data_IF_360563214770
#
_entry.id   IF_360563214770
#
_cell.length_a   1.000
_cell.length_b   1.000
_cell.length_c   1.000
_cell.angle_alpha   90.00
_cell.angle_beta   90.00
_cell.angle_gamma   90.00
#
_symmetry.space_group_name_H-M   'P 1'
#
loop_
_entity.id
_entity.type
_entity.pdbx_description
1 polymer ?
#
# COMPACT_ATOMS: atom_id res chain seq x y z
N UNK A 1 -47.09 52.32 37.88
CA UNK A 1 -46.68 51.46 36.76
C UNK A 1 -48.28 51.00 36.13
N UNK A 2 -47.74 50.98 34.83
CA UNK A 2 -46.81 49.88 33.85
C UNK A 2 -46.39 50.24 32.46
N UNK A 3 -45.13 49.68 32.37
CA UNK A 3 -44.57 49.77 30.87
C UNK A 3 -45.34 48.84 29.56
N UNK A 4 -45.85 49.67 28.61
CA UNK A 4 -46.50 49.39 27.57
C UNK A 4 -46.02 49.47 26.61
N UNK A 5 -44.78 50.12 26.24
CA UNK A 5 -43.90 50.29 25.18
C UNK A 5 -42.70 49.18 24.73
N UNK A 6 -42.72 48.00 25.07
CA UNK A 6 -41.81 47.19 24.71
C UNK A 6 -41.73 45.59 24.04
N UNK A 7 -43.34 45.94 23.81
CA UNK A 7 -43.54 44.84 22.45
C UNK A 7 -43.93 44.94 21.46
N UNK A 8 -44.19 45.88 20.65
CA UNK A 8 -44.71 46.54 19.32
C UNK A 8 -42.94 46.67 18.24
N UNK A 9 -41.94 45.81 18.53
CA UNK A 9 -40.86 45.73 17.50
C UNK A 9 -41.15 44.56 16.52
N UNK A 10 -42.49 44.37 16.25
CA UNK A 10 -43.01 43.68 15.02
C UNK A 10 -43.09 43.92 14.10
N UNK A 11 -41.90 44.79 13.87
CA UNK A 11 -41.49 45.48 12.07
C UNK A 11 -41.40 43.93 11.30
N UNK A 12 -42.49 43.62 11.24
CA UNK A 12 -42.92 42.31 9.98
C UNK A 12 -42.05 43.09 8.65
N UNK A 13 -40.91 42.13 9.04
CA UNK A 13 -40.19 42.28 7.73
C UNK A 13 -41.06 41.92 6.44
N UNK A 14 -40.24 42.95 5.44
CA UNK A 14 -41.47 43.29 4.28
C UNK A 14 -41.70 42.24 3.40
N UNK A 15 -43.37 42.19 3.13
CA UNK A 15 -43.06 40.52 2.36
C UNK A 15 -42.14 40.09 0.98
N UNK A 16 -41.51 41.85 0.07
CA UNK A 16 -40.50 41.45 -0.28
C UNK A 16 -39.29 41.20 0.14
N UNK A 17 -38.84 41.39 1.13
CA UNK A 17 -37.91 41.94 2.41
C UNK A 17 -37.56 40.60 2.63
N UNK A 18 -38.53 39.83 2.97
CA UNK A 18 -38.18 38.12 3.67
C UNK A 18 -38.51 37.45 2.72
N UNK A 19 -38.87 37.29 1.19
CA UNK A 19 -38.69 36.46 0.29
C UNK A 19 -37.32 36.57 -0.30
N UNK A 20 -36.44 37.71 -0.33
CA UNK A 20 -34.94 38.09 -0.51
C UNK A 20 -34.32 37.26 -0.13
N UNK A 21 -34.13 37.23 1.79
CA UNK A 21 -33.41 36.99 2.65
C UNK A 21 -33.69 35.57 2.51
N UNK A 22 -35.16 34.92 2.68
CA UNK A 22 -35.29 33.44 2.19
C UNK A 22 -34.62 33.00 1.43
N UNK A 23 -34.64 33.25 -0.18
CA UNK A 23 -34.38 32.73 -1.09
C UNK A 23 -32.75 33.01 -1.28
N UNK A 24 -31.52 33.82 -0.67
CA UNK A 24 -30.31 34.02 -0.22
C UNK A 24 -30.04 33.16 0.56
N UNK A 25 -30.16 32.85 1.60
CA UNK A 25 -29.85 31.80 2.35
C UNK A 25 -30.17 30.57 1.98
N UNK A 26 -31.16 30.59 1.42
CA UNK A 26 -31.05 29.19 0.90
C UNK A 26 -30.33 28.81 -0.32
N UNK A 27 -30.09 29.70 -1.10
CA UNK A 27 -28.97 29.26 -2.73
C UNK A 27 -27.56 29.16 -1.74
N UNK A 28 -27.15 30.25 -0.98
CA UNK A 28 -26.01 29.83 0.20
C UNK A 28 -25.76 28.95 0.52
N UNK A 29 -26.87 27.90 1.23
CA UNK A 29 -26.82 26.78 2.04
C UNK A 29 -26.81 25.90 0.86
N UNK A 30 -27.22 26.04 -0.27
CA UNK A 30 -27.58 24.75 -1.25
C UNK A 30 -26.32 25.05 -2.13
N UNK A 31 -25.53 26.29 -2.11
CA UNK A 31 -23.97 25.95 -2.77
C UNK A 31 -22.81 25.42 -1.62
N UNK A 32 -23.00 26.13 -0.64
CA UNK A 32 -21.90 25.53 0.72
C UNK A 32 -22.34 23.94 0.31
N UNK A 33 -23.24 23.11 0.96
CA UNK A 33 -23.39 21.31 0.80
C UNK A 33 -23.16 21.24 -0.63
N UNK A 34 -23.55 21.43 -1.68
CA UNK A 34 -22.75 21.25 -2.64
C UNK A 34 -21.28 20.64 -2.98
N UNK A 35 -20.47 22.30 -2.69
CA UNK A 35 -19.02 22.06 -2.74
C UNK A 35 -18.82 21.33 -2.01
N UNK A 36 -19.35 20.78 -0.50
CA UNK A 36 -18.86 19.63 0.24
C UNK A 36 -18.97 18.40 -0.32
N UNK A 37 -20.56 18.03 -0.61
CA UNK A 37 -20.22 16.63 -0.76
C UNK A 37 -19.60 16.28 -2.58
N UNK A 38 -19.59 17.48 -3.25
CA UNK A 38 -18.11 17.40 -4.17
C UNK A 38 -17.21 17.29 -3.98
N UNK A 39 -16.77 18.35 -2.75
CA UNK A 39 -15.19 17.96 -1.97
C UNK A 39 -14.86 16.38 -1.52
N UNK A 40 -16.41 15.85 -0.79
CA UNK A 40 -15.84 14.24 -0.42
C UNK A 40 -15.78 13.48 -1.78
N UNK A 41 -16.84 14.25 -2.79
CA UNK A 41 -17.03 13.01 -3.93
C UNK A 41 -15.34 13.10 -4.86
N UNK A 42 -14.36 13.29 -4.51
CA UNK A 42 -13.18 13.74 -5.31
C UNK A 42 -12.23 12.47 -4.59
N UNK A 43 -12.29 11.92 -3.22
CA UNK A 43 -11.97 10.96 -2.93
C UNK A 43 -11.73 10.05 -3.42
N UNK A 44 -12.50 9.59 -4.31
CA UNK A 44 -12.41 8.02 -4.80
C UNK A 44 -11.11 7.74 -6.09
N UNK A 45 -9.86 8.71 -5.59
CA UNK A 45 -8.88 8.33 -6.03
C UNK A 45 -8.22 6.98 -5.71
N UNK A 46 -7.80 6.32 -6.20
CA UNK A 46 -7.04 5.09 -5.53
C UNK A 46 -6.39 5.45 -4.75
N UNK A 47 -6.88 4.60 -2.93
CA UNK A 47 -6.58 4.96 -1.75
C UNK A 47 -5.30 3.71 -1.85
N UNK A 48 -4.03 4.26 -2.34
CA UNK A 48 -3.11 3.86 -2.36
C UNK A 48 -2.43 3.50 -0.81
N UNK A 49 -2.15 2.32 -0.08
CA UNK A 49 -1.84 2.44 1.66
C UNK A 49 -0.66 3.09 1.44
N UNK A 50 -0.44 4.30 2.61
CA UNK A 50 0.61 4.52 3.04
C UNK A 50 1.72 3.70 4.10
N UNK A 51 2.45 3.37 3.38
CA UNK A 51 3.51 2.54 3.81
C UNK A 51 4.73 2.44 3.33
N UNK A 52 5.73 2.13 4.02
CA UNK A 52 7.41 2.00 4.32
C UNK A 52 8.07 0.98 4.09
N UNK A 53 8.61 0.08 2.84
CA UNK A 53 9.29 -0.87 2.87
C UNK A 53 10.84 -0.05 2.93
N UNK A 54 11.73 -1.16 3.39
CA UNK A 54 13.15 -1.08 3.25
C UNK A 54 13.59 -2.93 2.75
N UNK A 55 14.85 -2.89 1.69
CA UNK A 55 14.83 -4.14 1.39
C UNK A 55 16.37 -4.13 1.66
N UNK A 56 17.30 -4.99 1.91
CA UNK A 56 18.90 -5.54 2.12
C UNK A 56 18.95 -6.76 0.96
N UNK A 57 19.85 -6.23 0.47
CA UNK A 57 20.74 -7.91 -0.88
C UNK A 57 21.92 -7.94 0.21
N UNK A 58 21.66 -9.38 0.33
CA UNK A 58 22.61 -10.78 1.51
C UNK A 58 23.03 -11.54 -0.11
N UNK A 59 24.69 -11.28 -0.21
CA UNK A 59 25.38 -12.19 -0.48
C UNK A 59 25.24 -13.37 -0.55
N UNK A 60 25.25 -14.81 -1.00
CA UNK A 60 25.62 -15.98 -0.31
C UNK A 60 26.73 -16.61 -1.05
N UNK A 61 27.57 -17.10 0.43
CA UNK A 61 29.10 -17.33 -0.34
C UNK A 61 29.13 -18.69 -1.03
N UNK A 62 28.23 -19.17 -1.56
CA UNK A 62 28.74 -20.46 -2.03
C UNK A 62 27.93 -19.96 -3.86
N UNK A 63 27.27 -19.43 -3.83
CA UNK A 63 26.85 -18.73 -5.81
C UNK A 63 27.11 -17.14 -5.83
N UNK A 64 28.13 -17.78 -6.57
CA UNK A 64 29.28 -16.27 -6.95
C UNK A 64 28.67 -15.20 -7.90
N UNK A 65 27.75 -14.66 -7.56
CA UNK A 65 27.01 -13.53 -8.27
C UNK A 65 25.80 -13.64 -8.35
N UNK A 66 25.01 -14.64 -7.47
CA UNK A 66 23.66 -14.66 -6.56
C UNK A 66 23.51 -14.36 -5.01
N UNK A 67 22.37 -14.12 -4.52
CA UNK A 67 22.29 -13.55 -3.18
C UNK A 67 20.90 -13.94 -2.96
N UNK A 68 20.25 -12.90 -1.92
CA UNK A 68 18.92 -12.84 -1.31
C UNK A 68 18.55 -11.19 -1.19
N UNK A 69 17.42 -11.12 -1.62
CA UNK A 69 16.75 -9.38 -1.64
C UNK A 69 16.18 -9.94 -0.21
N UNK A 70 16.35 -9.41 1.24
CA UNK A 70 14.88 -9.16 2.03
C UNK A 70 14.51 -8.00 1.87
N UNK A 71 13.01 -8.02 1.77
CA UNK A 71 12.10 -7.28 1.62
C UNK A 71 10.87 -6.99 3.24
N UNK A 72 11.36 -5.80 4.20
CA UNK A 72 10.44 -5.91 4.68
C UNK A 72 9.27 -4.56 5.46
N UNK A 73 8.45 -5.01 5.63
CA UNK A 73 7.66 -3.74 5.69
C UNK A 73 7.80 -3.19 7.31
N UNK A 74 8.41 -1.76 7.05
CA UNK A 74 8.65 -0.69 8.57
C UNK A 74 7.90 0.13 8.91
N UNK A 75 7.02 -0.09 8.21
CA UNK A 75 5.48 0.90 9.11
C UNK A 75 4.67 1.27 7.43
N UNK A 76 3.79 1.97 8.74
CA UNK A 76 2.43 2.77 7.64
C UNK A 76 0.98 1.71 8.02
N UNK A 77 0.43 1.83 6.80
CA UNK A 77 -0.98 0.92 6.47
C UNK A 77 -0.58 -0.64 6.86
N UNK A 78 -1.63 -0.86 7.16
CA UNK A 78 -1.11 -2.69 6.59
C UNK A 78 -2.14 -3.16 5.67
N UNK A 79 -1.54 -3.84 4.90
CA UNK A 79 -1.96 -4.27 3.45
C UNK A 79 -1.96 -6.13 3.36
N UNK A 80 -3.45 -6.53 2.91
CA UNK A 80 -3.48 -7.75 2.52
C UNK A 80 -2.86 -8.39 1.90
N UNK A 81 -2.30 -9.28 1.95
CA UNK A 81 -1.37 -10.37 1.34
C UNK A 81 -1.72 -10.47 -0.03
N UNK A 82 -2.80 -10.87 -0.47
CA UNK A 82 -3.49 -10.96 -1.68
C UNK A 82 -3.78 -9.40 -2.61
N UNK A 83 -3.74 -8.31 -1.81
CA UNK A 83 -3.48 -7.11 -2.57
C UNK A 83 -2.21 -6.61 -2.61
N UNK A 84 -0.95 -7.25 -2.28
CA UNK A 84 0.64 -6.99 -2.88
C UNK A 84 1.08 -7.95 -3.66
N UNK A 85 2.00 -7.60 -4.30
CA UNK A 85 2.52 -8.27 -5.50
C UNK A 85 3.66 -7.64 -5.78
N UNK A 86 4.42 -9.28 -5.83
CA UNK A 86 6.23 -8.50 -6.17
C UNK A 86 6.33 -8.89 -7.81
N UNK A 87 6.42 -7.99 -8.46
CA UNK A 87 7.17 -8.06 -9.59
C UNK A 87 8.52 -7.66 -9.93
N UNK A 88 9.18 -7.95 -10.92
CA UNK A 88 10.58 -7.76 -11.27
C UNK A 88 11.59 -8.42 -11.91
N UNK A 89 12.63 -8.41 -11.93
CA UNK A 89 13.71 -8.74 -12.89
C UNK A 89 14.50 -9.18 -12.11
N UNK A 90 15.45 -10.43 -12.37
CA UNK A 90 17.10 -10.77 -11.52
C UNK A 90 16.61 -11.81 -10.69
N UNK A 91 15.56 -12.70 -10.69
CA UNK A 91 14.97 -13.88 -9.83
C UNK A 91 15.64 -14.89 -9.86
N UNK A 92 16.88 -15.43 -9.20
CA UNK A 92 17.92 -16.07 -9.11
C UNK A 92 17.25 -17.24 -8.45
N UNK A 93 16.32 -18.57 -8.79
CA UNK A 93 15.72 -19.50 -8.44
C UNK A 93 15.93 -20.90 -8.88
N UNK A 94 16.83 -21.63 -8.00
CA UNK A 94 16.23 -23.34 -8.88
C UNK A 94 15.17 -23.63 -8.25
N UNK A 95 14.01 -23.53 -8.98
CA UNK A 95 12.90 -24.62 -9.16
C UNK A 95 12.96 -25.84 -9.40
N UNK A 96 13.01 -26.77 -8.78
CA UNK A 96 13.21 -28.11 -8.54
C UNK A 96 11.85 -28.71 -8.27
N UNK A 97 10.61 -28.29 -8.41
CA UNK A 97 9.47 -28.25 -8.65
C UNK A 97 9.10 -28.83 -9.69
N UNK A 98 9.38 -27.89 -10.88
CA UNK A 98 9.52 -27.90 -12.40
C UNK A 98 10.10 -28.66 -13.39
N UNK A 99 11.77 -28.98 -12.60
CA UNK A 99 12.38 -30.05 -13.31
C UNK A 99 12.65 -28.94 -14.11
N UNK A 100 13.17 -27.26 -13.83
CA UNK A 100 14.39 -26.93 -14.78
C UNK A 100 15.97 -27.40 -13.79
N UNK A 101 16.75 -26.94 -15.12
CA UNK A 101 18.12 -27.58 -14.53
C UNK A 101 18.49 -26.49 -14.02
N UNK A 102 19.03 -26.70 -12.74
CA UNK A 102 20.11 -26.22 -11.88
C UNK A 102 21.06 -25.31 -12.50
N UNK A 103 21.12 -23.96 -12.69
CA UNK A 103 22.44 -23.35 -12.59
C UNK A 103 23.11 -23.80 -11.26
N UNK A 104 24.46 -24.26 -11.50
CA UNK A 104 25.58 -24.51 -10.71
C UNK A 104 25.36 -23.03 -9.60
N UNK A 105 25.07 -21.69 -9.71
CA UNK A 105 24.79 -20.76 -9.40
C UNK A 105 23.19 -20.20 -9.01
N UNK A 106 22.12 -20.86 -8.97
CA UNK A 106 20.94 -20.80 -8.66
C UNK A 106 20.34 -21.13 -7.33
N UNK A 107 19.78 -19.87 -6.36
CA UNK A 107 19.76 -20.69 -4.92
C UNK A 107 18.22 -21.05 -5.33
N UNK A 108 18.52 -22.69 -4.58
CA UNK A 108 16.95 -23.64 -3.89
C UNK A 108 16.24 -23.03 -2.88
N UNK A 109 14.99 -22.56 -3.29
CA UNK A 109 14.02 -22.58 -2.14
C UNK A 109 13.90 -22.93 -1.19
N UNK A 110 14.58 -24.17 -1.39
CA UNK A 110 14.98 -25.83 0.17
C UNK A 110 16.25 -25.67 0.36
N UNK A 111 17.55 -24.67 -0.07
CA UNK A 111 18.28 -24.42 0.27
C UNK A 111 18.19 -23.89 2.05
N UNK A 112 18.60 -24.27 3.12
CA UNK A 112 18.94 -23.50 4.30
C UNK A 112 20.54 -23.21 4.36
N UNK A 113 19.70 -21.65 4.35
CA UNK A 113 21.46 -20.63 4.50
C UNK A 113 21.28 -20.00 5.77
N UNK A 114 22.44 -19.77 6.55
CA UNK A 114 22.59 -19.40 7.79
C UNK A 114 23.01 -18.24 7.84
N UNK A 115 22.48 -17.23 8.52
CA UNK A 115 23.20 -15.73 8.81
C UNK A 115 23.30 -15.75 10.06
N UNK A 116 23.55 -15.17 11.13
CA UNK A 116 24.21 -14.66 12.35
C UNK A 116 23.66 -15.90 13.56
N UNK A 117 23.57 -17.24 12.73
CA UNK A 117 23.20 -18.66 13.45
C UNK A 117 21.69 -18.81 13.34
N UNK A 118 21.04 -17.96 12.47
CA UNK A 118 19.85 -17.84 12.06
C UNK A 118 19.54 -18.58 11.03
N UNK A 119 18.60 -19.77 10.70
CA UNK A 119 18.36 -20.65 9.15
C UNK A 119 17.22 -19.21 8.19
N UNK A 120 18.18 -19.11 7.52
CA UNK A 120 17.40 -18.10 6.74
C UNK A 120 16.69 -18.72 5.43
N UNK A 121 15.19 -18.65 5.29
CA UNK A 121 14.41 -19.46 4.35
C UNK A 121 13.61 -18.55 2.89
N UNK A 122 14.13 -18.81 1.82
CA UNK A 122 13.45 -18.12 0.49
C UNK A 122 11.76 -18.31 0.88
N UNK A 123 11.27 -17.39 0.17
CA UNK A 123 9.94 -17.10 -0.03
C UNK A 123 9.04 -16.77 -1.66
N UNK A 124 9.75 -16.21 -2.08
CA UNK A 124 9.55 -15.69 -3.06
C UNK A 124 10.76 -15.67 -4.27
N UNK A 125 10.36 -16.57 -5.50
CA UNK A 125 11.19 -17.45 -6.24
C UNK A 125 10.69 -16.56 -7.98
N UNK A 126 9.57 -16.20 -8.06
CA UNK A 126 8.80 -15.55 -9.05
C UNK A 126 7.94 -14.67 -8.92
N UNK A 127 7.41 -13.66 -9.96
CA UNK A 127 6.99 -12.54 -9.66
C UNK A 127 5.16 -13.25 -9.46
N UNK A 128 4.92 -12.77 -7.96
CA UNK A 128 3.68 -13.56 -7.44
C UNK A 128 3.20 -12.42 -6.09
N UNK A 129 2.15 -13.07 -5.84
CA UNK A 129 1.54 -12.32 -4.71
C UNK A 129 2.26 -12.76 -3.33
N UNK A 130 2.56 -11.70 -2.40
CA UNK A 130 3.11 -11.35 -1.15
C UNK A 130 2.42 -13.17 -0.27
N UNK A 131 3.36 -13.98 -0.45
CA UNK A 131 3.00 -15.35 0.67
C UNK A 131 2.54 -15.22 2.07
N UNK A 132 1.04 -15.78 2.12
CA UNK A 132 -0.03 -15.59 2.78
C UNK A 132 0.88 -16.15 4.34
N UNK A 133 1.53 -17.04 4.02
CA UNK A 133 2.49 -17.58 5.65
C UNK A 133 3.91 -16.61 5.99
N UNK A 134 3.74 -15.45 5.06
CA UNK A 134 4.88 -14.45 6.16
C UNK A 134 3.46 -13.32 5.85
N UNK A 135 2.62 -13.55 6.87
CA UNK A 135 2.13 -12.18 7.49
C UNK A 135 1.51 -12.41 8.91
N UNK A 136 1.64 -11.61 9.90
CA UNK A 136 1.72 -11.43 10.83
C UNK A 136 0.38 -10.73 11.46
N UNK A 137 -0.60 -9.63 10.93
CA UNK A 137 -1.29 -9.23 10.87
C UNK A 137 -2.62 -9.94 11.01
N UNK A 138 -3.88 -9.24 11.40
CA UNK A 138 -5.24 -10.15 11.40
C UNK A 138 -5.40 -9.95 10.08
N UNK A 139 -6.18 -11.06 10.11
CA UNK A 139 -7.27 -11.52 8.22
C UNK A 139 -5.59 -11.98 7.17
N UNK A 140 -4.75 -12.07 7.67
CA UNK A 140 -3.57 -12.53 6.73
C UNK A 140 -2.66 -11.12 6.21
N UNK A 141 -3.01 -9.84 7.13
CA UNK A 141 -2.55 -8.34 6.63
C UNK A 141 -0.87 -8.42 6.72
N UNK A 142 -0.46 -7.63 5.90
CA UNK A 142 1.14 -7.31 6.03
C UNK A 142 1.37 -6.21 7.20
N UNK A 143 2.23 -6.65 7.76
CA UNK A 143 2.34 -5.39 9.41
C UNK A 143 3.84 -5.36 9.33
N UNK A 144 4.48 -4.12 10.51
CA UNK A 144 5.53 -4.04 10.36
C UNK A 144 6.53 -5.48 10.82
N UNK A 145 7.59 -5.15 10.47
CA UNK A 145 8.18 -6.94 10.69
C UNK A 145 8.09 -7.81 9.56
N UNK A 146 6.92 -7.80 8.98
CA UNK A 146 7.05 -8.62 8.14
C UNK A 146 7.46 -8.81 6.79
N UNK A 147 8.46 -10.06 6.58
CA UNK A 147 9.59 -9.93 5.67
C UNK A 147 9.69 -10.81 4.35
N UNK A 148 10.50 -11.14 3.27
CA UNK A 148 10.18 -12.00 2.57
C UNK A 148 11.47 -11.93 2.45
N UNK A 149 12.11 -12.73 1.72
CA UNK A 149 13.50 -13.28 1.42
C UNK A 149 13.29 -13.81 -0.35
N UNK A 150 13.59 -12.74 -1.22
CA UNK A 150 13.20 -13.24 -2.65
C UNK A 150 14.81 -13.81 -3.16
N UNK A 151 15.33 -14.47 -3.63
CA UNK A 151 16.34 -15.21 -4.17
C UNK A 151 16.64 -14.45 -5.63
N UNK A 152 17.62 -13.76 -5.44
CA UNK A 152 17.93 -12.52 -6.89
C UNK A 152 19.59 -12.63 -7.25
N UNK A 153 20.10 -11.79 -8.41
CA UNK A 153 20.90 -11.89 -8.95
C UNK A 153 21.73 -10.56 -8.18
N UNK A 154 23.01 -9.90 -8.63
CA UNK A 154 23.30 -8.78 -7.88
C UNK A 154 22.74 -7.15 -9.00
N UNK A 155 22.07 -7.91 -10.11
CA UNK A 155 21.71 -6.84 -11.04
C UNK A 155 20.10 -6.83 -10.99
N UNK A 156 18.99 -7.10 -9.66
CA UNK A 156 18.05 -7.29 -9.85
C UNK A 156 17.20 -5.80 -9.51
N UNK A 157 16.20 -5.85 -10.44
CA UNK A 157 15.54 -5.06 -9.93
C UNK A 157 13.76 -5.64 -9.45
N UNK A 158 13.31 -4.77 -8.53
CA UNK A 158 12.27 -5.65 -7.53
C UNK A 158 11.04 -4.46 -7.76
N UNK A 159 9.71 -4.46 -7.92
CA UNK A 159 8.69 -3.14 -7.87
C UNK A 159 7.44 -4.13 -7.05
N UNK A 160 7.26 -3.65 -5.79
CA UNK A 160 6.36 -4.13 -4.71
C UNK A 160 5.07 -3.25 -5.75
N UNK A 161 4.17 -3.99 -6.16
CA UNK A 161 2.72 -3.26 -6.58
C UNK A 161 1.78 -3.60 -6.06
N UNK A 162 0.74 -2.72 -5.34
CA UNK A 162 -0.42 -2.76 -4.70
C UNK A 162 -1.33 -2.69 -5.72
N UNK A 163 -2.12 -3.67 -5.85
CA UNK A 163 -3.60 -3.67 -6.10
C UNK A 163 -4.73 -3.41 -5.46
N UNK A 164 -5.68 -2.48 -5.56
CA UNK A 164 -7.09 -1.96 -5.13
C UNK A 164 -7.81 -3.46 -5.44
N UNK A 165 -8.62 -3.66 -4.08
CA UNK A 165 -8.96 -5.03 -4.43
C UNK A 165 -10.55 -4.30 -4.60
N UNK A 166 -10.64 -3.17 -4.73
CA UNK A 166 -12.18 -2.12 -4.87
C UNK A 166 -12.22 -1.94 -6.45
N UNK A 167 -10.95 -1.32 -7.38
CA UNK A 167 -11.23 -0.50 -8.57
C UNK A 167 -10.29 -1.08 -9.75
N UNK A 168 -9.98 -2.69 -9.67
CA UNK A 168 -8.64 -2.94 -10.71
C UNK A 168 -7.45 -2.12 -10.87
N UNK A 169 -7.40 -0.93 -9.86
CA UNK A 169 -6.01 0.23 -10.32
C UNK A 169 -5.17 -0.60 -9.29
N UNK A 170 -3.70 -0.22 -10.22
CA UNK A 170 -2.43 -0.73 -9.49
C UNK A 170 -1.67 0.60 -9.35
N UNK A 171 -0.93 0.14 -7.87
CA UNK A 171 0.72 1.39 -8.30
C UNK A 171 1.44 0.69 -8.06
N UNK A 172 2.59 1.31 -7.86
CA UNK A 172 3.94 1.07 -7.48
C UNK A 172 3.73 1.29 -6.12
N UNK A 173 4.11 0.69 -4.90
CA UNK A 173 4.37 1.22 -3.88
C UNK A 173 6.05 1.22 -3.39
N UNK A 174 6.65 0.44 -3.84
CA UNK A 174 8.12 0.33 -3.50
C UNK A 174 9.05 -0.26 -4.92
N UNK A 175 10.30 0.57 -4.54
CA UNK A 175 11.30 -0.37 -5.85
C UNK A 175 12.28 -0.65 -5.07
N UNK A 176 13.34 -1.96 -5.20
CA UNK A 176 14.16 -2.46 -4.56
C UNK A 176 15.60 -2.69 -5.87
N UNK A 177 16.57 -2.15 -5.63
CA UNK A 177 17.74 -2.17 -6.53
C UNK A 177 18.71 -2.97 -6.15
N UNK A 178 19.37 -3.83 -7.13
CA UNK A 178 20.50 -4.82 -6.46
C UNK A 178 21.62 -3.62 -6.66
N UNK A 179 22.60 -4.47 -5.99
CA UNK A 179 23.98 -3.43 -5.58
C UNK A 179 24.79 -3.22 -7.22
N UNK A 180 23.88 -4.40 -8.20
CA UNK A 180 24.95 -4.33 -9.25
C UNK A 180 23.70 -3.40 -10.28
N UNK A 181 22.42 -2.72 -10.34
CA UNK A 181 21.82 -2.43 -11.16
C UNK A 181 22.08 -0.88 -11.23
#
# INVERSE_FOLDING_TARGET
MHINGLLSDDDAVSPVIGVVLMVAITVILAAVIASLVLGYGNQTGPQTPTTTFEDRYTPTPDHAGSGYATIAHQGGDSIRFDALYVRGSGFNASDTAHGNVQSSDSLDVQDEFYEDGETVRLHVNETGFWPADRTSGEDSQIVTEDSINVPVDRDYELLLVYRSPHDESSSIVYTADGPGA
#
